data_IF_235219752646
#
_entry.id   IF_235219752646
#
_cell.length_a   1.000
_cell.length_b   1.000
_cell.length_c   1.000
_cell.angle_alpha   90.00
_cell.angle_beta   90.00
_cell.angle_gamma   90.00
#
_symmetry.space_group_name_H-M   'P 1'
#
loop_
_entity.id
_entity.type
_entity.pdbx_description
1 polymer ?
#
# COMPACT_ATOMS: atom_id res chain seq x y z
N UNK A 1 4.70 -16.78 6.80
CA UNK A 1 4.36 -15.47 6.99
C UNK A 1 5.44 -14.99 6.95
N UNK A 2 5.92 -13.91 5.93
CA UNK A 2 7.26 -13.34 5.27
C UNK A 2 7.25 -12.44 5.97
N UNK A 3 8.92 -12.07 6.19
CA UNK A 3 9.23 -10.35 7.40
C UNK A 3 9.57 -9.55 6.35
N UNK A 4 8.86 -8.35 6.65
CA UNK A 4 9.42 -6.83 6.07
C UNK A 4 10.61 -6.70 5.59
N UNK A 5 12.07 -7.22 6.52
CA UNK A 5 12.97 -7.08 6.60
C UNK A 5 13.95 -8.17 5.18
N UNK A 6 12.57 -9.40 4.63
CA UNK A 6 13.15 -10.01 3.41
C UNK A 6 13.33 -9.19 2.24
N UNK A 7 12.67 -8.44 2.26
CA UNK A 7 12.23 -7.37 1.36
C UNK A 7 13.50 -6.63 0.52
N UNK A 8 13.90 -6.08 -0.71
CA UNK A 8 15.10 -5.10 -0.64
C UNK A 8 14.62 -3.52 -0.31
N UNK A 9 15.58 -3.48 0.11
CA UNK A 9 15.60 -1.55 0.48
C UNK A 9 15.47 -0.88 -1.10
N UNK A 10 14.57 0.16 -0.92
CA UNK A 10 14.81 1.40 -1.83
C UNK A 10 16.27 1.71 -2.32
N UNK A 11 16.71 2.03 -3.04
CA UNK A 11 18.00 2.94 -3.07
C UNK A 11 17.73 4.37 -3.09
N UNK A 12 18.26 5.15 -1.96
CA UNK A 12 18.32 5.82 -1.32
C UNK A 12 19.77 6.57 -2.02
N UNK A 13 19.80 8.39 -1.99
CA UNK A 13 20.77 8.96 -2.22
C UNK A 13 21.88 8.98 -0.49
N UNK A 14 21.09 8.67 0.77
CA UNK A 14 21.68 8.99 1.64
C UNK A 14 21.45 7.66 3.08
N UNK A 15 22.44 7.00 3.82
CA UNK A 15 22.00 6.55 4.47
C UNK A 15 21.10 6.45 5.35
N UNK A 16 19.70 6.13 5.44
CA UNK A 16 18.94 6.69 6.25
C UNK A 16 18.71 5.54 7.11
N UNK A 17 18.67 5.41 8.74
CA UNK A 17 18.32 4.84 9.92
C UNK A 17 17.42 3.16 9.51
N UNK A 18 16.35 4.10 9.03
CA UNK A 18 15.16 3.78 8.59
C UNK A 18 14.60 3.54 7.50
N UNK A 19 14.98 2.21 6.77
CA UNK A 19 15.35 2.49 5.39
C UNK A 19 13.57 2.32 4.78
N UNK A 20 13.50 2.30 3.36
CA UNK A 20 12.08 1.89 3.24
C UNK A 20 12.27 0.92 2.34
N UNK A 21 11.36 -0.11 2.40
CA UNK A 21 11.52 -1.77 1.89
C UNK A 21 10.52 -1.47 0.59
N UNK A 22 11.28 -1.91 -0.28
CA UNK A 22 10.27 -2.65 -1.51
C UNK A 22 9.45 -3.42 -1.56
N UNK A 23 8.19 -3.03 -1.55
CA UNK A 23 6.90 -4.47 -1.82
C UNK A 23 6.20 -4.55 -2.79
N UNK A 24 6.78 -4.26 -3.91
CA UNK A 24 6.17 -4.16 -5.56
C UNK A 24 5.57 -5.35 -5.78
N UNK A 25 6.77 -6.54 -4.95
CA UNK A 25 6.13 -7.59 -5.25
C UNK A 25 5.16 -8.31 -5.01
N UNK A 26 4.95 -7.60 -3.61
CA UNK A 26 3.14 -8.28 -3.35
C UNK A 26 1.87 -7.62 -4.14
N UNK A 27 2.55 -7.21 -4.91
CA UNK A 27 1.38 -5.93 -5.87
C UNK A 27 0.48 -7.06 -6.81
N UNK A 28 -0.69 -7.63 -6.49
CA UNK A 28 -1.29 -8.15 -7.53
C UNK A 28 -2.26 -7.34 -8.37
N UNK A 29 -2.74 -7.84 -9.58
CA UNK A 29 -3.94 -7.53 -10.57
C UNK A 29 -3.76 -6.35 -11.33
N UNK A 30 -2.02 -6.35 -11.57
CA UNK A 30 -1.90 -4.92 -12.45
C UNK A 30 -2.11 -3.98 -11.99
N UNK A 31 -2.11 -3.71 -10.11
CA UNK A 31 -2.00 -2.88 -9.19
C UNK A 31 -0.58 -1.65 -9.35
N UNK A 32 0.44 -2.33 -9.61
CA UNK A 32 1.73 -2.22 -9.81
C UNK A 32 1.94 -2.45 -10.63
N UNK A 33 3.30 -1.52 -11.46
CA UNK A 33 4.12 -2.55 -12.60
C UNK A 33 5.43 -1.91 -12.21
N UNK A 34 6.30 -1.42 -11.42
CA UNK A 34 7.64 -1.21 -11.25
C UNK A 34 7.60 -0.95 -9.63
N UNK A 35 8.92 -0.74 -9.38
CA UNK A 35 9.24 -0.22 -7.63
C UNK A 35 9.45 1.64 -7.85
N UNK A 36 9.69 1.96 -9.40
CA UNK A 36 10.45 3.66 -9.72
C UNK A 36 8.89 4.46 -9.93
N UNK A 37 8.10 3.85 -10.53
CA UNK A 37 6.76 4.84 -10.96
C UNK A 37 5.28 4.29 -10.36
N UNK A 38 5.34 3.29 -10.32
CA UNK A 38 4.33 2.54 -8.94
C UNK A 38 4.93 2.17 -8.00
N UNK A 39 5.35 2.50 -7.04
CA UNK A 39 6.43 2.01 -6.45
C UNK A 39 5.10 1.52 -4.84
N UNK A 40 5.29 0.36 -4.40
CA UNK A 40 4.98 0.07 -3.03
C UNK A 40 5.42 0.00 -2.01
N UNK A 41 6.13 0.19 -1.02
CA UNK A 41 6.68 0.37 -0.36
C UNK A 41 6.70 0.85 1.13
N UNK A 42 6.82 0.81 2.50
CA UNK A 42 6.93 1.27 3.75
C UNK A 42 8.34 0.96 4.54
N UNK A 43 7.87 1.88 5.58
CA UNK A 43 9.16 1.89 6.51
C UNK A 43 8.52 1.71 8.13
N UNK A 44 9.43 0.82 8.76
CA UNK A 44 9.13 1.21 9.96
C UNK A 44 10.21 1.84 11.07
N UNK A 45 9.41 3.30 11.49
CA UNK A 45 10.27 4.18 12.39
C UNK A 45 9.68 3.97 13.85
N UNK A 46 10.74 3.18 15.01
CA UNK A 46 10.46 3.19 15.78
C UNK A 46 8.79 2.50 16.20
N UNK A 47 7.92 3.25 17.00
CA UNK A 47 6.45 2.50 16.37
C UNK A 47 5.63 2.72 15.62
N UNK A 48 6.04 3.78 14.66
CA UNK A 48 5.08 4.41 13.58
C UNK A 48 5.89 3.39 11.92
N UNK A 49 4.50 3.34 11.30
CA UNK A 49 4.88 2.44 10.38
C UNK A 49 4.32 3.44 8.91
N UNK A 50 5.32 3.64 7.82
CA UNK A 50 4.59 4.61 6.59
C UNK A 50 4.81 3.77 5.75
N UNK A 51 3.46 3.93 4.97
CA UNK A 51 3.43 3.30 3.56
C UNK A 51 3.31 4.48 2.69
N UNK A 52 3.52 3.93 1.29
CA UNK A 52 2.96 4.64 0.28
C UNK A 52 2.91 3.74 -0.97
N UNK A 53 2.44 3.89 -1.33
CA UNK A 53 1.88 3.30 -2.50
C UNK A 53 1.13 4.07 -3.84
N UNK A 54 1.42 3.86 -5.34
CA UNK A 54 0.74 5.00 -6.39
C UNK A 54 0.60 3.34 -7.42
N UNK A 55 -1.03 3.92 -7.31
CA UNK A 55 -1.34 2.95 -8.44
C UNK A 55 -1.33 2.96 -10.05
N UNK A 56 -1.21 1.78 -10.88
CA UNK A 56 -1.14 1.92 -12.06
C UNK A 56 -2.49 1.62 -12.78
N UNK A 57 -2.98 0.48 -13.25
CA UNK A 57 -4.18 -0.04 -13.51
C UNK A 57 -4.86 -1.72 -12.26
N UNK A 58 -5.76 -1.12 -11.62
CA UNK A 58 -6.37 -2.27 -10.98
C UNK A 58 -7.39 -2.91 -11.84
N UNK A 59 -7.79 -4.49 -11.64
CA UNK A 59 -8.62 -5.35 -12.44
C UNK A 59 -9.34 -6.02 -11.49
N UNK A 60 -8.96 -5.84 -10.14
CA UNK A 60 -9.74 -6.48 -9.02
C UNK A 60 -9.61 -5.56 -7.73
N UNK A 61 -10.66 -5.96 -6.55
CA UNK A 61 -10.51 -5.14 -5.09
C UNK A 61 -8.95 -4.97 -5.18
N UNK A 62 -8.19 -6.40 -4.67
CA UNK A 62 -7.36 -6.83 -3.90
C UNK A 62 -6.23 -6.07 -4.52
N UNK A 63 -5.82 -5.48 -3.52
CA UNK A 63 -4.47 -4.30 -4.34
C UNK A 63 -2.94 -5.39 -4.31
N UNK A 64 -3.04 -6.40 -2.61
CA UNK A 64 -2.02 -6.95 -2.67
C UNK A 64 -2.16 -8.47 -2.40
N UNK A 65 -1.05 -9.05 -2.08
CA UNK A 65 -1.08 -10.48 -1.66
C UNK A 65 -1.23 -10.23 -0.19
N UNK A 66 -0.93 -11.08 0.56
CA UNK A 66 -0.56 -10.93 2.31
C UNK A 66 0.39 -10.09 2.80
N UNK A 67 0.35 -8.90 3.37
CA UNK A 67 1.46 -8.32 3.79
C UNK A 67 2.13 -8.61 4.95
N UNK A 68 3.71 -8.50 5.30
CA UNK A 68 4.39 -9.10 6.61
C UNK A 68 3.82 -8.61 7.93
N UNK A 69 3.78 -9.82 8.46
CA UNK A 69 3.49 -9.29 9.90
C UNK A 69 3.56 -8.27 10.90
N UNK A 70 4.93 -7.55 10.61
CA UNK A 70 5.31 -6.51 11.15
C UNK A 70 4.75 -4.98 10.72
N UNK A 71 3.52 -5.08 9.29
CA UNK A 71 3.17 -4.20 8.88
C UNK A 71 1.87 -4.45 8.65
N UNK A 72 1.45 -5.15 9.63
CA UNK A 72 -0.12 -6.00 9.84
C UNK A 72 -0.63 -4.71 10.98
N UNK A 73 -1.53 -3.85 9.99
CA UNK A 73 -2.20 -2.98 11.34
C UNK A 73 -3.40 -3.27 12.55
N UNK A 74 -3.15 -2.78 13.79
CA UNK A 74 -3.79 -3.34 15.06
C UNK A 74 -5.29 -3.42 14.89
N UNK A 75 -5.95 -2.29 14.09
CA UNK A 75 -7.28 -2.34 13.36
C UNK A 75 -7.35 -2.27 12.22
N UNK A 76 -8.32 -2.59 11.46
CA UNK A 76 -8.70 -2.52 9.94
C UNK A 76 -8.38 -0.44 10.19
N UNK A 77 -7.51 -0.23 8.95
CA UNK A 77 -7.07 0.90 8.36
C UNK A 77 -7.95 1.58 7.08
N UNK A 78 -8.23 2.79 7.11
CA UNK A 78 -8.66 3.11 5.92
C UNK A 78 -8.23 4.73 5.25
N UNK A 79 -7.30 4.56 4.27
CA UNK A 79 -5.94 5.64 4.37
C UNK A 79 -7.00 6.17 2.87
N UNK A 80 -7.31 7.54 2.71
CA UNK A 80 -7.44 8.63 2.31
C UNK A 80 -6.47 8.20 0.42
N UNK A 81 -6.66 7.93 -0.51
CA UNK A 81 -5.88 8.07 -1.90
C UNK A 81 -6.70 9.40 -2.60
N UNK A 82 -5.52 10.27 -2.78
CA UNK A 82 -5.50 11.36 -3.33
C UNK A 82 -5.12 10.95 -5.18
N UNK A 83 -6.13 11.29 -5.74
CA UNK A 83 -5.53 11.35 -7.35
C UNK A 83 -5.72 12.84 -8.55
N UNK A 84 -5.93 13.07 -9.00
CA UNK A 84 -5.54 13.93 -9.98
C UNK A 84 -7.26 14.32 -10.38
N UNK A 85 -8.49 13.22 -9.42
CA UNK A 85 -9.96 13.69 -9.72
C UNK A 85 -9.89 12.69 -8.04
N UNK A 86 -11.64 12.99 -7.95
CA UNK A 86 -11.81 13.45 -6.88
C UNK A 86 -11.90 11.98 -5.99
N UNK A 87 -11.72 12.35 -4.85
CA UNK A 87 -12.20 12.10 -2.99
C UNK A 87 -12.59 10.83 -2.77
N UNK A 88 -13.28 10.28 -3.41
CA UNK A 88 -13.95 8.72 -2.80
C UNK A 88 -13.60 7.15 -2.91
N UNK A 89 -12.23 7.25 -3.06
CA UNK A 89 -11.20 6.31 -3.08
C UNK A 89 -10.27 5.76 -1.71
N UNK A 90 -10.41 4.95 -1.09
CA UNK A 90 -9.81 4.64 -0.24
C UNK A 90 -8.61 3.58 -0.47
N UNK A 91 -7.55 3.12 0.68
CA UNK A 91 -6.70 1.77 0.54
C UNK A 91 -7.05 1.77 2.03
N UNK A 92 -7.61 0.39 2.00
CA UNK A 92 -8.24 -0.14 3.15
C UNK A 92 -7.22 -1.62 3.57
N UNK A 93 -6.39 -0.96 4.46
CA UNK A 93 -5.37 -2.59 5.58
C UNK A 93 -6.14 -2.97 6.37
N UNK A 94 -6.02 -4.44 6.32
CA UNK A 94 -7.31 -5.29 6.94
C UNK A 94 -6.10 -5.74 8.15
N UNK A 95 -6.36 -6.30 9.10
CA UNK A 95 -6.11 -7.02 9.79
C UNK A 95 -5.33 -8.35 9.93
N UNK A 96 -6.02 -8.86 8.55
CA UNK A 96 -5.97 -10.20 8.00
C UNK A 96 -4.61 -9.94 7.50
N UNK A 97 -3.89 -9.16 6.93
CA UNK A 97 -2.99 -8.77 5.95
C UNK A 97 -3.31 -8.78 4.76
N UNK A 98 -4.38 -8.66 4.10
CA UNK A 98 -4.85 -8.12 3.12
C UNK A 98 -5.17 -6.57 2.53
N UNK A 99 -5.16 -5.95 1.60
CA UNK A 99 -5.35 -4.56 0.95
C UNK A 99 -5.99 -4.71 0.08
N UNK A 100 -7.15 -3.51 0.09
CA UNK A 100 -7.63 -3.72 -1.01
C UNK A 100 -8.15 -2.00 -1.18
N UNK A 101 -8.81 -1.84 -2.26
CA UNK A 101 -9.08 -0.50 -3.06
C UNK A 101 -10.81 -0.61 -2.12
N UNK A 102 -10.97 0.40 -1.86
CA UNK A 102 -12.44 1.13 -1.24
C UNK A 102 -13.06 1.98 -1.44
N UNK A 103 -14.19 1.80 -1.94
CA UNK A 103 -15.03 3.13 -2.51
C UNK A 103 -15.96 3.83 -1.32
N UNK A 104 -15.46 4.66 -1.06
CA UNK A 104 -16.25 5.64 0.28
C UNK A 104 -18.01 5.55 -0.23
N UNK A 105 -18.02 6.02 -1.35
CA UNK A 105 -19.35 5.80 -2.07
C UNK A 105 -20.11 4.45 -2.72
N UNK A 106 -19.32 3.60 -3.08
CA UNK A 106 -19.77 2.52 -2.80
C UNK A 106 -19.73 1.68 -4.68
N UNK A 107 -18.85 2.88 -5.39
CA UNK A 107 -19.09 2.48 -6.97
C UNK A 107 -17.77 1.57 -6.79
N UNK A 108 -17.42 0.17 -7.55
CA UNK A 108 -16.57 -0.92 -7.57
C UNK A 108 -16.53 -1.00 -9.19
N UNK A 109 -17.03 -1.09 -9.63
CA UNK A 109 -17.20 -1.77 -11.15
C UNK A 109 -15.74 -0.44 -11.91
N UNK A 110 -16.08 0.60 -11.65
CA UNK A 110 -15.63 1.24 -11.97
C UNK A 110 -14.00 1.29 -11.89
N UNK A 111 -13.81 0.95 -10.37
CA UNK A 111 -12.80 0.66 -9.53
C UNK A 111 -11.33 -0.25 -9.94
N UNK A 112 -12.37 -1.36 -10.77
CA UNK A 112 -11.74 -2.63 -11.19
C UNK A 112 -11.82 -3.01 -12.51
N UNK A 113 -12.01 -1.83 -13.44
CA UNK A 113 -12.25 -2.30 -15.01
C UNK A 113 -10.91 -2.19 -15.69
N UNK A 114 -9.34 -1.32 -15.21
CA UNK A 114 -8.67 -1.26 -15.58
C UNK A 114 -8.57 -0.14 -15.78
N UNK A 115 -8.72 1.24 -16.06
CA UNK A 115 -8.86 2.29 -16.04
C UNK A 115 -8.54 3.17 -15.40
N UNK A 116 -8.71 3.37 -13.97
CA UNK A 116 -8.44 4.19 -13.20
C UNK A 116 -6.73 4.23 -13.09
N UNK A 117 -5.70 5.03 -12.29
CA UNK A 117 -4.59 5.08 -12.27
C UNK A 117 -4.37 6.26 -11.96
N UNK A 118 -3.35 6.17 -11.02
CA UNK A 118 -2.18 7.31 -10.51
C UNK A 118 -3.23 7.52 -9.16
N UNK A 119 -3.51 6.38 -8.27
CA UNK A 119 -3.81 7.12 -7.03
C UNK A 119 -2.85 6.64 -6.21
N UNK A 120 -2.59 7.61 -5.12
CA UNK A 120 -1.39 7.82 -4.13
C UNK A 120 -2.14 7.77 -2.89
N UNK A 121 -1.30 7.03 -2.40
CA UNK A 121 -1.87 7.08 -0.50
C UNK A 121 -0.61 6.54 -0.33
N UNK A 122 -0.36 8.04 1.06
CA UNK A 122 0.70 7.89 1.25
C UNK A 122 0.10 8.29 2.69
N UNK A 123 0.21 7.49 3.86
CA UNK A 123 0.12 7.71 5.42
C UNK A 123 0.95 6.67 6.19
N UNK A 124 1.05 7.30 7.75
CA UNK A 124 1.55 6.65 9.03
C UNK A 124 0.79 6.42 9.80
N UNK A 125 1.22 5.13 10.43
CA UNK A 125 -0.20 4.58 11.42
C UNK A 125 0.96 4.24 12.78
N UNK A 126 0.15 3.78 14.02
CA UNK A 126 1.01 3.16 14.78
C UNK A 126 1.27 1.61 14.94
N UNK A 127 2.29 0.93 15.00
CA UNK A 127 2.04 -0.54 14.65
C UNK A 127 1.54 -1.02 15.77
N UNK A 128 1.29 -2.45 15.66
CA UNK A 128 0.50 -3.08 16.74
C UNK A 128 1.14 -3.88 17.82
N UNK A 129 1.31 -3.27 18.92
CA UNK A 129 1.31 -3.92 19.89
C UNK A 129 1.32 -5.41 20.22
N UNK A 130 2.27 -5.79 20.28
CA UNK A 130 2.55 -7.28 20.51
C UNK A 130 1.90 -7.85 21.69
#
# INVERSE_FOLDING_TARGET
>A
MSSLYDFPKMPQPYPDASPWYDLSSLVLNNWAADPVNFPFMAKIDGNEISIYLRTRRGTDRFITSELPDEIIPAGDRVFGAYAAAPGDIAFWMRTDGRTQIFSITGSYPELTDGTLSNYVVESTYLRRTV
#
